data_IF_904446132410
#
_entry.id   IF_904446132410
#
_cell.length_a   1.000
_cell.length_b   1.000
_cell.length_c   1.000
_cell.angle_alpha   90.00
_cell.angle_beta   90.00
_cell.angle_gamma   90.00
#
_symmetry.space_group_name_H-M   'P 1'
#
loop_
_entity.id
_entity.type
_entity.pdbx_description
1 polymer ?
#
# COMPACT_ATOMS: atom_id res chain seq x y z
N UNK A 1 27.29 5.90 4.79
CA UNK A 1 26.56 6.75 3.94
C UNK A 1 26.93 7.83 4.84
N UNK A 2 26.34 9.30 4.37
CA UNK A 2 26.67 10.47 5.29
C UNK A 2 25.37 11.22 4.71
N UNK A 3 24.69 11.50 6.01
CA UNK A 3 23.74 12.06 5.70
C UNK A 3 23.59 14.04 5.62
N UNK A 4 23.61 14.59 4.39
CA UNK A 4 23.64 15.98 4.67
C UNK A 4 22.28 17.05 4.88
N UNK A 5 21.38 16.52 5.12
CA UNK A 5 20.29 16.99 5.79
C UNK A 5 19.37 16.75 7.25
N UNK A 6 18.90 17.27 6.82
CA UNK A 6 17.40 16.95 8.05
C UNK A 6 17.14 16.07 7.68
N UNK A 7 16.46 14.80 9.04
CA UNK A 7 15.67 13.80 9.03
C UNK A 7 14.18 14.08 8.66
N UNK A 8 13.85 15.50 8.43
CA UNK A 8 12.48 15.55 7.87
C UNK A 8 12.48 15.92 6.27
N UNK A 9 13.69 16.16 5.56
CA UNK A 9 13.78 16.50 4.37
C UNK A 9 13.82 14.49 3.65
N UNK A 10 14.47 13.86 4.78
CA UNK A 10 14.86 12.50 4.29
C UNK A 10 12.92 11.76 4.27
N UNK A 11 12.25 11.99 5.26
CA UNK A 11 11.10 12.04 5.47
C UNK A 11 10.10 12.30 4.60
N UNK A 12 9.99 13.60 3.78
CA UNK A 12 9.48 13.78 2.89
C UNK A 12 9.73 13.30 1.08
N UNK A 13 10.95 13.31 1.18
CA UNK A 13 11.15 12.46 -0.26
C UNK A 13 10.16 11.00 0.08
N UNK A 14 10.45 10.21 1.48
CA UNK A 14 9.57 9.00 1.40
C UNK A 14 8.49 8.81 1.44
N UNK A 15 7.80 10.15 1.55
CA UNK A 15 6.38 10.28 1.72
C UNK A 15 6.20 10.75 0.66
N UNK A 16 6.92 11.41 -0.65
CA UNK A 16 6.41 11.67 -1.71
C UNK A 16 6.55 10.67 -2.64
N UNK A 17 7.56 9.59 -2.33
CA UNK A 17 7.27 8.55 -3.36
C UNK A 17 6.60 7.56 -3.47
N UNK A 18 6.30 7.27 -2.03
CA UNK A 18 5.34 6.06 -1.27
C UNK A 18 3.91 7.13 -1.99
N UNK A 19 3.62 8.22 -1.58
CA UNK A 19 2.17 9.01 -2.20
C UNK A 19 1.89 8.19 -3.44
N UNK A 20 2.99 8.98 -4.28
CA UNK A 20 2.99 8.22 -6.11
C UNK A 20 2.83 6.81 -6.08
N UNK A 21 2.90 5.82 -5.14
CA UNK A 21 3.24 5.06 -5.57
C UNK A 21 1.49 4.39 -5.63
N UNK A 22 0.87 4.86 -4.26
CA UNK A 22 -0.28 4.25 -3.94
C UNK A 22 -1.14 5.61 -4.66
N UNK A 23 -1.30 6.49 -4.75
CA UNK A 23 -1.79 6.92 -5.97
C UNK A 23 -2.48 6.34 -7.36
N UNK A 24 -0.75 5.80 -7.73
CA UNK A 24 -0.38 5.17 -9.16
C UNK A 24 -1.76 3.34 -9.06
N UNK A 25 -1.90 2.97 -7.36
CA UNK A 25 -2.17 2.00 -7.11
C UNK A 25 -4.06 2.28 -7.16
N UNK A 26 -4.64 3.28 -6.48
CA UNK A 26 -5.52 3.64 -6.75
C UNK A 26 -6.01 3.69 -7.89
N UNK A 27 -5.63 4.76 -8.83
CA UNK A 27 -5.93 4.33 -10.12
C UNK A 27 -6.40 3.38 -11.19
N UNK A 28 -5.46 1.79 -10.53
CA UNK A 28 -5.31 1.05 -11.23
C UNK A 28 -7.28 0.45 -10.78
N UNK A 29 -6.81 0.42 -9.43
CA UNK A 29 -7.97 0.02 -8.99
C UNK A 29 -9.62 0.20 -9.27
N UNK A 30 -9.69 2.25 -9.07
CA UNK A 30 -10.72 2.63 -9.95
C UNK A 30 -11.24 2.34 -11.37
N UNK A 31 -10.26 2.34 -12.22
CA UNK A 31 -10.05 1.66 -13.61
C UNK A 31 -10.75 0.07 -13.68
N UNK A 32 -10.24 -0.58 -12.50
CA UNK A 32 -10.62 -1.79 -12.92
C UNK A 32 -12.36 -2.26 -11.98
N UNK A 33 -12.46 -1.24 -11.47
CA UNK A 33 -14.19 -1.36 -10.88
C UNK A 33 -14.65 -0.38 -11.99
N UNK A 34 -14.57 0.52 -12.30
CA UNK A 34 -15.08 1.01 -13.79
C UNK A 34 -15.74 0.06 -15.06
N UNK A 35 -14.48 -0.88 -15.37
CA UNK A 35 -14.19 -1.86 -16.01
C UNK A 35 -15.10 -2.71 -15.74
N UNK A 36 -14.73 -3.29 -14.43
CA UNK A 36 -16.16 -4.08 -13.84
C UNK A 36 -17.84 -3.90 -14.18
N UNK A 37 -17.83 -2.52 -13.50
CA UNK A 37 -19.37 -2.06 -13.92
C UNK A 37 -19.43 -1.71 -15.39
N UNK A 38 -18.87 -1.60 -16.08
CA UNK A 38 -19.35 -1.44 -17.68
C UNK A 38 -19.90 -3.00 -18.15
N UNK A 39 -19.70 -3.90 -17.18
CA UNK A 39 -19.97 -5.13 -18.13
C UNK A 39 -20.29 -6.36 -17.44
N UNK A 40 -20.94 -5.64 -15.83
CA UNK A 40 -21.99 -6.34 -15.32
C UNK A 40 -22.86 -7.40 -15.87
N UNK A 41 -23.66 -6.65 -16.48
CA UNK A 41 -24.80 -7.29 -17.50
C UNK A 41 -24.56 -8.62 -17.84
N UNK A 42 -23.00 -8.45 -18.50
CA UNK A 42 -22.51 -9.54 -19.53
C UNK A 42 -22.17 -10.32 -18.10
N UNK A 43 -21.39 -9.75 -17.19
CA UNK A 43 -20.80 -10.98 -16.07
C UNK A 43 -22.25 -11.83 -15.30
N UNK A 44 -23.40 -11.17 -15.17
CA UNK A 44 -24.41 -11.40 -14.60
C UNK A 44 -24.84 -12.89 -15.52
N UNK A 45 -24.93 -12.73 -16.74
CA UNK A 45 -25.65 -13.44 -18.03
C UNK A 45 -24.49 -14.94 -18.03
N UNK A 46 -23.39 -14.53 -17.61
CA UNK A 46 -22.61 -15.63 -18.31
C UNK A 46 -22.11 -16.25 -16.24
N UNK A 47 -22.51 -15.72 -15.16
CA UNK A 47 -22.26 -16.58 -14.17
C UNK A 47 -21.01 -16.01 -13.36
N UNK A 48 -20.40 -15.31 -13.67
CA UNK A 48 -18.84 -15.22 -14.14
C UNK A 48 -18.68 -14.58 -12.28
N UNK A 49 -17.45 -15.27 -11.12
CA UNK A 49 -17.23 -14.64 -10.06
C UNK A 49 -16.45 -13.71 -10.41
N UNK A 50 -17.22 -12.25 -10.30
CA UNK A 50 -16.95 -11.06 -10.04
C UNK A 50 -15.44 -10.52 -9.57
N UNK A 51 -15.21 -11.26 -8.20
CA UNK A 51 -14.11 -11.14 -7.40
C UNK A 51 -12.74 -11.49 -8.37
N UNK A 52 -13.27 -12.27 -9.15
CA UNK A 52 -11.74 -13.36 -10.14
C UNK A 52 -11.70 -12.33 -11.51
N UNK A 53 -12.84 -12.01 -11.80
CA UNK A 53 -13.25 -10.77 -12.87
C UNK A 53 -11.98 -9.50 -12.26
N UNK A 54 -11.97 -8.71 -11.44
CA UNK A 54 -11.31 -7.70 -11.05
C UNK A 54 -10.34 -7.89 -10.45
N UNK A 55 -9.74 -9.43 -9.88
CA UNK A 55 -8.32 -9.46 -10.19
C UNK A 55 -7.83 -9.73 -11.45
N UNK A 56 -8.28 -9.90 -12.77
CA UNK A 56 -7.87 -10.67 -13.50
C UNK A 56 -7.65 -8.91 -14.19
N UNK A 57 -8.49 -8.34 -14.54
CA UNK A 57 -8.79 -6.72 -15.28
C UNK A 57 -7.81 -5.82 -14.65
N UNK A 58 -7.76 -5.74 -12.83
CA UNK A 58 -6.63 -5.21 -11.74
C UNK A 58 -5.03 -5.36 -12.95
N UNK A 59 -4.67 -6.84 -12.68
CA UNK A 59 -3.27 -7.49 -13.11
C UNK A 59 -3.11 -7.01 -14.25
N UNK A 60 -4.21 -6.90 -15.63
CA UNK A 60 -4.37 -6.21 -16.99
C UNK A 60 -3.73 -5.08 -17.29
N UNK A 61 -4.60 -4.19 -16.47
CA UNK A 61 -4.07 -2.71 -16.20
C UNK A 61 -2.43 -2.38 -14.96
N UNK A 62 -2.40 -3.12 -14.76
CA UNK A 62 -1.23 -3.19 -13.78
C UNK A 62 0.18 -3.46 -14.65
N UNK A 63 -0.16 -4.32 -15.75
CA UNK A 63 1.15 -4.75 -16.69
C UNK A 63 1.29 -3.30 -17.43
N UNK A 64 -0.02 -2.81 -17.83
CA UNK A 64 0.29 -2.00 -19.09
C UNK A 64 0.56 -1.16 -18.85
N UNK A 65 0.57 -0.69 -17.56
CA UNK A 65 1.14 0.46 -16.36
C UNK A 65 2.87 0.35 -16.36
N UNK A 66 2.54 -0.88 -16.51
CA UNK A 66 4.58 -1.28 -15.36
C UNK A 66 4.59 -1.25 -14.42
N UNK A 67 3.13 -1.22 -13.55
CA UNK A 67 3.19 -1.62 -12.04
C UNK A 67 3.23 -2.86 -11.52
N UNK A 68 3.65 -2.86 -10.80
CA UNK A 68 4.06 -4.60 -9.84
C UNK A 68 3.07 -4.66 -9.04
N UNK A 69 2.40 -5.62 -8.90
CA UNK A 69 1.18 -5.89 -7.85
C UNK A 69 2.20 -7.14 -6.49
N UNK A 70 3.11 -7.42 -7.27
CA UNK A 70 4.29 -8.04 -5.74
C UNK A 70 4.70 -7.09 -5.23
N UNK A 71 4.55 -7.48 -4.01
CA UNK A 71 4.66 -6.80 -2.91
C UNK A 71 6.70 -6.28 -2.28
N UNK A 72 6.88 -7.86 -2.56
CA UNK A 72 8.40 -7.83 -2.90
C UNK A 72 9.09 -6.91 -4.52
N UNK A 73 8.74 -6.53 -5.14
CA UNK A 73 9.20 -6.26 -6.30
C UNK A 73 8.76 -4.44 -6.12
N UNK A 74 7.87 -4.32 -5.82
CA UNK A 74 7.22 -3.36 -5.14
C UNK A 74 8.10 -2.55 -4.76
N UNK A 75 8.09 -3.24 -3.37
CA UNK A 75 8.90 -2.23 -2.69
C UNK A 75 10.55 -2.00 -2.74
N UNK A 76 11.05 -3.19 -3.68
CA UNK A 76 12.56 -3.58 -4.33
C UNK A 76 12.49 -1.87 -4.91
N UNK A 77 11.00 -1.67 -6.35
CA UNK A 77 11.60 -0.36 -6.92
C UNK A 77 11.27 0.79 -5.87
N UNK A 78 10.26 0.91 -5.15
CA UNK A 78 10.73 2.08 -4.39
C UNK A 78 11.62 2.33 -3.41
N UNK A 79 12.08 1.52 -3.35
CA UNK A 79 14.02 1.23 -2.14
C UNK A 79 14.67 1.71 -3.40
N UNK A 80 14.76 1.31 -4.72
CA UNK A 80 15.36 2.10 -5.53
C UNK A 80 15.11 3.71 -5.66
N UNK A 81 13.88 3.87 -5.45
CA UNK A 81 13.22 4.91 -6.28
C UNK A 81 13.61 6.18 -5.43
N UNK A 82 13.16 5.89 -3.60
CA UNK A 82 14.22 6.91 -2.83
C UNK A 82 15.59 7.00 -2.52
N UNK A 83 16.16 5.78 -2.83
CA UNK A 83 17.39 6.32 -2.94
C UNK A 83 18.25 7.05 -3.92
N UNK A 84 17.78 7.15 -5.19
CA UNK A 84 18.10 7.75 -6.20
C UNK A 84 17.52 9.22 -6.10
N UNK A 85 16.27 9.59 -5.19
CA UNK A 85 16.32 11.14 -4.85
C UNK A 85 16.80 11.25 -4.22
N UNK A 86 16.73 10.64 -3.12
CA UNK A 86 18.33 10.94 -2.03
C UNK A 86 19.43 11.54 -2.60
N UNK A 87 20.22 10.71 -3.20
CA UNK A 87 21.53 10.85 -4.09
C UNK A 87 20.95 12.14 -4.99
N UNK A 88 19.97 12.03 -5.74
CA UNK A 88 20.12 13.26 -7.01
C UNK A 88 19.74 15.18 -5.89
N UNK A 89 18.98 14.59 -4.71
CA UNK A 89 19.02 16.06 -4.00
C UNK A 89 20.12 16.15 -3.08
N UNK A 90 21.04 15.58 -3.58
CA UNK A 90 22.33 15.63 -2.69
C UNK A 90 22.25 15.32 -0.63
N UNK A 91 21.53 14.53 -0.72
CA UNK A 91 20.98 14.64 0.97
C UNK A 91 21.61 13.57 1.57
N UNK A 92 22.37 12.66 0.28
CA UNK A 92 23.13 11.78 1.22
C UNK A 92 24.11 11.52 0.17
N UNK A 93 25.42 11.35 0.83
CA UNK A 93 26.68 10.86 0.49
C UNK A 93 27.30 9.35 0.59
N UNK A 94 26.87 9.06 -0.64
CA UNK A 94 26.96 7.21 -0.33
C UNK A 94 28.35 7.04 -0.40
N UNK A 95 29.04 6.12 0.71
CA UNK A 95 30.45 5.53 0.88
C UNK A 95 30.42 4.52 1.23
N UNK A 96 29.31 3.39 0.72
CA UNK A 96 29.35 2.15 0.54
C UNK A 96 28.56 1.48 -0.52
N UNK A 97 28.27 0.23 -0.43
CA UNK A 97 27.52 0.00 -1.56
C UNK A 97 26.07 0.57 -1.95
N UNK A 98 25.74 1.00 -2.74
CA UNK A 98 24.10 1.17 -2.50
C UNK A 98 23.13 0.41 -2.40
N UNK A 99 23.80 -0.70 -2.82
CA UNK A 99 23.06 -1.82 -2.70
C UNK A 99 22.14 -2.02 -1.33
N UNK A 100 23.76 -2.04 -0.40
CA UNK A 100 23.32 -1.67 1.39
C UNK A 100 22.19 -1.32 1.96
N UNK A 101 21.89 0.54 1.32
CA UNK A 101 21.68 1.08 1.82
C UNK A 101 20.47 0.57 1.19
N UNK A 102 20.11 0.75 -0.46
CA UNK A 102 18.42 -0.23 -0.53
C UNK A 102 17.59 -1.24 0.05
N UNK A 103 18.80 -1.84 0.63
CA UNK A 103 18.50 -2.87 1.56
C UNK A 103 18.03 -2.51 2.80
N UNK A 104 18.27 -1.50 3.42
CA UNK A 104 18.06 -0.54 4.09
C UNK A 104 16.92 -0.30 3.94
N UNK A 105 16.89 0.43 3.14
CA UNK A 105 15.17 1.17 2.88
C UNK A 105 14.26 -0.08 2.66
N UNK A 106 14.39 -1.03 1.86
CA UNK A 106 13.75 -1.94 1.63
C UNK A 106 13.39 -2.75 2.73
N UNK A 107 13.88 -2.81 3.97
CA UNK A 107 13.44 -3.42 5.31
C UNK A 107 12.76 -2.58 6.19
N UNK A 108 13.52 -1.09 6.22
CA UNK A 108 12.49 -0.33 6.41
C UNK A 108 10.38 0.17 6.07
N UNK A 109 10.54 -0.45 4.63
CA UNK A 109 9.18 -0.21 4.08
C UNK A 109 8.68 -1.64 4.26
N UNK A 110 9.32 -2.90 4.72
CA UNK A 110 8.58 -4.20 4.79
C UNK A 110 8.26 -3.83 6.64
N UNK A 111 9.37 -3.53 7.53
CA UNK A 111 8.62 -3.80 8.62
C UNK A 111 7.55 -2.44 8.86
N UNK A 112 7.42 -1.42 8.18
CA UNK A 112 6.44 -0.53 8.32
C UNK A 112 4.79 -1.07 8.14
N UNK A 113 4.89 -1.63 7.06
CA UNK A 113 3.78 -2.60 6.13
C UNK A 113 3.45 -3.38 7.00
N UNK A 114 4.35 -4.75 7.38
CA UNK A 114 4.34 -5.29 8.53
C UNK A 114 3.24 -5.03 10.04
N UNK A 115 3.80 -4.24 10.37
CA UNK A 115 3.03 -3.70 11.38
C UNK A 115 1.86 -2.88 11.56
N UNK A 116 1.56 -2.27 10.12
CA UNK A 116 0.29 -2.22 9.52
C UNK A 116 -0.59 -2.81 9.76
N UNK A 117 -0.25 -4.61 8.89
CA UNK A 117 -0.84 -5.25 8.69
C UNK A 117 -1.73 -5.72 10.12
N UNK A 118 -0.56 -6.21 11.08
CA UNK A 118 -0.73 -6.54 12.22
C UNK A 118 -1.83 -5.64 13.13
N UNK A 119 -1.92 -4.40 12.97
CA UNK A 119 -2.84 -3.43 13.28
C UNK A 119 -4.24 -3.54 12.87
N UNK A 120 -4.11 -3.89 11.55
CA UNK A 120 -5.33 -4.53 10.61
C UNK A 120 -6.05 -5.52 10.98
N UNK A 121 -5.15 -7.23 11.30
CA UNK A 121 -5.38 -7.90 11.80
C UNK A 121 -6.03 -7.77 12.97
N UNK A 122 -5.58 -7.18 14.01
CA UNK A 122 -6.09 -7.46 15.19
C UNK A 122 -7.47 -6.37 15.23
N UNK A 123 -7.44 -5.97 14.41
CA UNK A 123 -8.47 -4.84 14.61
C UNK A 123 -9.93 -5.88 13.87
N UNK A 124 -9.96 -6.75 12.96
CA UNK A 124 -10.47 -7.65 12.00
C UNK A 124 -10.64 -8.69 13.23
N UNK A 125 -10.36 -8.77 13.88
CA UNK A 125 -10.14 -10.04 15.10
C UNK A 125 -11.48 -9.56 16.46
N UNK A 126 -11.20 -8.16 16.43
CA UNK A 126 -12.03 -7.15 17.64
C UNK A 126 -13.50 -7.26 17.15
N UNK A 127 -13.40 -7.20 15.60
CA UNK A 127 -14.89 -6.74 15.18
C UNK A 127 -15.27 -8.06 15.23
N UNK A 128 -14.78 -8.92 14.79
CA UNK A 128 -15.46 -10.84 14.93
C UNK A 128 -15.72 -10.76 16.47
N UNK A 129 -15.39 -10.45 17.70
CA UNK A 129 -16.06 -10.23 18.79
C UNK A 129 -16.90 -9.46 18.94
N UNK A 130 -17.11 -9.00 18.11
CA UNK A 130 -17.92 -7.46 18.89
C UNK A 130 -19.38 -7.66 19.11
N UNK A 131 -20.09 -7.24 20.34
CA UNK A 131 -21.10 -7.72 20.75
C UNK A 131 -22.23 -8.01 19.88
N UNK A 132 -22.09 -7.54 18.43
CA UNK A 132 -23.53 -7.81 17.68
C UNK A 132 -22.77 -7.93 16.22
N UNK A 133 -22.95 -8.94 15.58
CA UNK A 133 -22.60 -9.10 14.09
C UNK A 133 -22.45 -7.98 13.24
N UNK A 134 -21.40 -7.48 13.11
CA UNK A 134 -21.18 -6.30 12.15
C UNK A 134 -21.23 -7.10 10.35
N UNK A 135 -21.39 -6.17 9.44
CA UNK A 135 -21.58 -7.15 8.09
C UNK A 135 -20.86 -5.75 7.47
N UNK A 136 -19.70 -6.83 6.58
CA UNK A 136 -18.76 -6.22 6.05
C UNK A 136 -19.46 -5.46 5.07
N UNK A 137 -18.81 -4.30 4.29
CA UNK A 137 -19.24 -3.82 3.51
C UNK A 137 -20.54 -2.84 3.89
N UNK A 138 -20.70 -2.47 5.11
CA UNK A 138 -21.88 -1.75 5.67
C UNK A 138 -21.14 -0.13 6.34
N UNK A 139 -21.54 0.85 6.08
CA UNK A 139 -21.17 1.89 6.73
C UNK A 139 -21.18 2.01 8.31
N UNK A 140 -21.61 1.30 9.11
CA UNK A 140 -21.42 0.73 10.18
C UNK A 140 -20.31 0.11 10.43
N UNK A 141 -19.64 -0.81 9.81
CA UNK A 141 -18.71 -1.62 9.86
C UNK A 141 -17.63 -1.03 9.72
N UNK A 142 -17.55 0.04 8.62
CA UNK A 142 -16.40 1.00 8.51
C UNK A 142 -16.03 1.64 9.38
N UNK A 143 -17.30 2.35 9.97
CA UNK A 143 -17.40 3.45 10.91
C UNK A 143 -16.10 3.01 12.22
N UNK A 144 -16.90 2.00 12.66
CA UNK A 144 -16.68 1.18 13.82
C UNK A 144 -15.17 0.87 13.10
N UNK A 145 -14.85 -0.04 12.19
CA UNK A 145 -13.13 -0.48 11.95
C UNK A 145 -12.56 0.54 11.81
N UNK A 146 -12.63 1.91 11.50
CA UNK A 146 -11.90 3.12 11.24
C UNK A 146 -11.00 3.84 12.76
N UNK A 147 -12.63 3.40 13.86
CA UNK A 147 -12.45 4.11 14.83
C UNK A 147 -11.49 3.01 15.56
N UNK A 148 -11.70 1.29 15.99
CA UNK A 148 -11.02 0.74 16.28
C UNK A 148 -9.52 0.34 16.14
N UNK A 149 -9.32 0.67 14.69
CA UNK A 149 -7.97 1.07 13.95
C UNK A 149 -7.28 2.50 14.56
N UNK A 150 -7.44 3.64 14.53
CA UNK A 150 -7.28 4.40 15.40
C UNK A 150 -6.75 4.39 16.94
N UNK A 151 -7.48 3.70 17.45
CA UNK A 151 -7.77 3.15 18.75
C UNK A 151 -6.23 2.10 19.22
N UNK A 152 -5.99 0.98 17.83
CA UNK A 152 -4.96 0.50 18.13
C UNK A 152 -3.73 1.03 17.43
N UNK A 153 -3.75 1.75 16.51
CA UNK A 153 -2.48 2.96 16.08
C UNK A 153 -1.90 3.22 17.49
N UNK A 154 -2.90 4.06 18.44
CA UNK A 154 -2.25 4.73 19.29
C UNK A 154 -2.11 3.85 20.27
N UNK A 155 -2.51 3.08 20.87
CA UNK A 155 -1.83 1.96 21.56
C UNK A 155 -0.70 1.32 21.62
N UNK A 156 -0.13 1.37 20.30
CA UNK A 156 0.88 0.78 19.50
C UNK A 156 1.92 2.28 19.31
N UNK A 157 1.59 3.53 20.39
CA UNK A 157 2.27 4.55 19.75
C UNK A 157 2.82 5.42 18.47
N UNK A 158 1.06 5.14 17.64
CA UNK A 158 1.43 6.21 16.58
C UNK A 158 0.28 7.47 16.46
#
# INVERSE_FOLDING_TARGET
>A
MEIKTSIDNINKIAKEVLEEDLKKEQQIDMRAKELLEENLENIEFMRADEKQLFWMIKRQIAQDHNFSLSWEDRYNELSHKMLDELILEGYIKVKVSENLIKNLIFKAIDMYAQMYGEVESAVIDKIKNYKRKLLVGTDEYELIFDKMYQEELKRRGF
#
